data_IF_831522539994
#
_entry.id   IF_831522539994
#
_cell.length_a   1.000
_cell.length_b   1.000
_cell.length_c   1.000
_cell.angle_alpha   90.00
_cell.angle_beta   90.00
_cell.angle_gamma   90.00
#
_symmetry.space_group_name_H-M   'P 1'
#
loop_
_entity.id
_entity.type
_entity.pdbx_description
1 polymer ?
#
# COMPACT_ATOMS: atom_id res chain seq x y z
N UNK A 1 8.59 -14.75 18.88
CA UNK A 1 9.80 -14.31 17.51
C UNK A 1 10.34 -13.19 17.56
N UNK A 2 11.65 -13.21 17.96
CA UNK A 2 12.40 -11.64 17.53
C UNK A 2 12.31 -11.47 16.59
N UNK A 3 11.60 -10.21 16.52
CA UNK A 3 11.67 -8.99 15.33
C UNK A 3 12.95 -8.72 15.09
N UNK A 4 13.86 -9.48 14.44
CA UNK A 4 15.20 -9.37 13.91
C UNK A 4 14.99 -7.98 12.49
N UNK A 5 14.42 -7.14 12.62
CA UNK A 5 14.30 -5.96 12.06
C UNK A 5 15.43 -5.28 11.16
N UNK A 6 16.76 -5.54 11.48
CA UNK A 6 18.03 -4.85 11.18
C UNK A 6 18.07 -3.39 11.76
N UNK A 7 19.15 -2.92 11.08
CA UNK A 7 19.24 -1.37 11.27
C UNK A 7 18.80 -0.66 9.87
N UNK A 8 18.76 0.56 9.51
CA UNK A 8 18.31 1.27 8.33
C UNK A 8 20.12 1.72 8.17
N UNK A 9 20.20 0.84 6.94
CA UNK A 9 21.38 1.38 6.26
C UNK A 9 21.70 2.22 5.19
N UNK A 10 20.83 2.55 4.78
CA UNK A 10 20.84 3.90 3.93
C UNK A 10 19.03 4.18 3.54
N UNK A 11 19.09 5.41 2.83
CA UNK A 11 17.79 6.05 2.07
C UNK A 11 18.19 6.22 1.06
N UNK A 12 17.16 6.02 0.22
CA UNK A 12 16.92 6.66 -1.24
C UNK A 12 15.64 7.07 -1.58
N UNK A 13 15.83 8.00 -2.68
CA UNK A 13 14.70 8.99 -3.53
C UNK A 13 14.27 8.18 -4.91
N UNK A 14 12.84 7.54 -4.83
CA UNK A 14 12.74 7.24 -5.82
C UNK A 14 11.65 8.33 -6.99
N UNK A 15 12.05 9.00 -7.70
CA UNK A 15 11.60 9.57 -8.59
C UNK A 15 9.94 9.00 -8.96
N UNK A 16 9.25 9.73 -10.00
CA UNK A 16 8.23 9.29 -10.91
C UNK A 16 8.20 8.76 -11.92
N UNK A 17 9.65 8.88 -12.55
CA UNK A 17 9.99 8.00 -13.64
C UNK A 17 10.87 6.82 -13.09
N UNK A 18 10.47 6.54 -12.02
CA UNK A 18 11.13 4.94 -11.61
C UNK A 18 12.65 5.47 -11.34
N UNK A 19 13.81 6.46 -11.26
CA UNK A 19 15.01 6.70 -11.30
C UNK A 19 15.35 6.43 -9.70
N UNK A 20 16.03 5.66 -8.83
CA UNK A 20 16.34 6.03 -7.76
C UNK A 20 18.10 6.48 -7.14
N UNK A 21 17.74 7.49 -6.20
CA UNK A 21 18.97 8.38 -5.97
C UNK A 21 19.04 7.77 -4.40
N UNK A 22 20.37 7.44 -4.50
CA UNK A 22 20.77 7.05 -2.82
C UNK A 22 21.20 8.34 -1.87
N UNK A 23 20.48 8.96 -1.11
CA UNK A 23 20.62 10.07 -0.37
C UNK A 23 22.08 10.05 0.44
N UNK A 24 22.71 8.88 0.45
CA UNK A 24 24.14 8.01 1.47
C UNK A 24 24.64 8.46 0.12
N UNK A 25 25.18 9.39 -0.52
CA UNK A 25 26.27 9.17 -1.31
C UNK A 25 27.79 10.28 -0.41
N UNK A 26 28.99 9.62 -0.35
CA UNK A 26 29.69 10.30 0.81
C UNK A 26 30.10 11.62 -0.12
N UNK A 27 30.14 11.97 -1.69
CA UNK A 27 30.84 13.24 -2.07
C UNK A 27 29.57 14.69 -2.64
N UNK A 28 28.73 13.56 -2.31
CA UNK A 28 27.50 14.81 -3.31
C UNK A 28 26.68 15.20 -2.26
N UNK A 29 26.00 14.07 -1.41
CA UNK A 29 25.06 14.70 -0.81
C UNK A 29 24.83 13.46 0.61
N UNK A 30 24.53 13.35 1.52
CA UNK A 30 24.29 12.73 3.00
C UNK A 30 23.14 13.30 3.85
N UNK A 31 22.93 12.10 4.12
CA UNK A 31 21.66 12.42 5.37
C UNK A 31 22.26 12.86 6.76
N UNK A 32 22.08 14.09 7.41
CA UNK A 32 22.47 14.56 8.73
C UNK A 32 21.60 13.68 9.49
N UNK A 33 20.26 13.98 9.47
CA UNK A 33 18.91 13.48 10.34
C UNK A 33 17.87 13.48 9.81
N UNK A 34 17.20 12.47 10.56
CA UNK A 34 15.63 12.21 9.59
C UNK A 34 14.85 12.36 10.73
N UNK A 35 13.87 13.08 10.78
CA UNK A 35 12.54 12.88 11.77
C UNK A 35 11.29 12.58 10.98
N UNK A 36 10.40 11.95 11.58
CA UNK A 36 8.75 11.65 11.31
C UNK A 36 8.80 10.72 10.78
N UNK A 37 9.54 9.27 11.03
CA UNK A 37 9.33 8.28 10.54
C UNK A 37 9.29 7.21 11.43
N UNK A 38 9.06 7.48 13.21
CA UNK A 38 8.08 6.74 13.84
C UNK A 38 6.20 6.73 13.46
N UNK A 39 5.92 7.45 14.88
CA UNK A 39 4.23 7.09 14.97
C UNK A 39 3.69 7.89 14.25
N UNK A 40 2.89 7.83 13.34
CA UNK A 40 1.87 8.68 12.45
C UNK A 40 1.44 10.10 13.46
N UNK A 41 1.24 11.39 12.91
CA UNK A 41 0.45 12.02 14.18
C UNK A 41 -1.31 11.25 13.99
N UNK A 42 -1.72 11.52 15.12
CA UNK A 42 -3.09 11.03 15.27
C UNK A 42 -4.09 11.66 15.40
N UNK A 43 -5.79 11.95 15.03
CA UNK A 43 -6.58 13.44 15.37
C UNK A 43 -7.81 12.12 16.04
N UNK A 44 -8.20 12.42 17.27
CA UNK A 44 -9.32 11.47 17.94
C UNK A 44 -10.56 12.43 17.78
N UNK A 45 -11.08 11.77 17.23
CA UNK A 45 -12.90 11.96 17.60
C UNK A 45 -13.22 12.25 19.09
N UNK A 46 -14.13 12.86 19.68
CA UNK A 46 -13.81 13.14 20.96
C UNK A 46 -15.53 13.20 21.15
N UNK A 47 -16.34 13.10 22.20
CA UNK A 47 -17.67 13.73 22.33
C UNK A 47 -17.17 14.10 23.71
N UNK A 48 -18.31 15.21 24.15
CA UNK A 48 -18.42 15.47 25.50
C UNK A 48 -19.79 15.67 25.82
N UNK A 49 -20.31 15.00 26.82
CA UNK A 49 -21.84 14.84 27.71
C UNK A 49 -22.21 16.27 28.64
N UNK A 50 -23.26 16.59 28.70
CA UNK A 50 -23.45 17.70 29.60
C UNK A 50 -22.47 17.57 31.30
N UNK A 51 -21.79 18.49 31.78
CA UNK A 51 -21.55 18.61 33.36
C UNK A 51 -20.15 17.40 32.79
N UNK A 52 -19.90 16.48 32.02
CA UNK A 52 -18.48 15.68 32.23
C UNK A 52 -17.47 16.84 31.99
N UNK A 53 -16.46 16.01 33.03
CA UNK A 53 -15.52 16.60 33.70
C UNK A 53 -14.23 15.59 32.42
N UNK A 54 -13.30 16.19 31.34
CA UNK A 54 -12.78 15.62 30.17
C UNK A 54 -13.73 15.47 29.02
N UNK A 55 -13.39 14.74 28.23
CA UNK A 55 -13.96 14.10 27.02
C UNK A 55 -13.77 12.86 26.71
N UNK A 56 -14.92 11.62 25.84
CA UNK A 56 -14.88 10.60 25.76
C UNK A 56 -14.07 10.54 24.21
N UNK A 57 -13.42 9.50 24.32
CA UNK A 57 -12.68 9.20 22.46
C UNK A 57 -13.80 8.04 22.07
N UNK A 58 -14.01 8.54 20.99
CA UNK A 58 -15.27 8.11 20.35
C UNK A 58 -14.19 7.24 18.75
N UNK A 59 -13.35 7.72 18.25
CA UNK A 59 -12.65 7.19 16.75
C UNK A 59 -11.24 7.94 17.19
N UNK A 60 -10.50 7.28 16.18
CA UNK A 60 -9.03 8.39 15.86
C UNK A 60 -9.10 7.96 14.21
N UNK A 61 -8.38 8.94 13.96
CA UNK A 61 -8.30 9.01 12.45
C UNK A 61 -6.44 9.19 12.32
N UNK A 62 -5.49 8.72 11.44
CA UNK A 62 -3.96 8.93 11.36
C UNK A 62 -4.22 10.53 10.40
N UNK A 63 -3.62 11.24 10.39
CA UNK A 63 -3.40 12.78 9.91
C UNK A 63 -1.90 12.47 9.26
N UNK A 64 -1.96 12.79 8.14
CA UNK A 64 -0.67 13.41 7.06
C UNK A 64 0.65 13.04 7.72
N UNK A 65 1.40 12.33 7.26
CA UNK A 65 2.80 12.21 7.98
C UNK A 65 3.88 13.07 7.27
N UNK A 66 4.82 13.85 8.49
CA UNK A 66 5.65 14.87 7.72
C UNK A 66 6.54 14.35 7.95
N UNK A 67 7.36 13.91 6.97
CA UNK A 67 9.11 13.65 7.41
C UNK A 67 9.98 14.35 6.72
N UNK A 68 11.18 14.92 7.77
CA UNK A 68 11.90 15.68 7.71
C UNK A 68 13.29 15.40 7.54
N UNK A 69 13.87 15.74 6.47
CA UNK A 69 15.24 15.53 6.15
C UNK A 69 16.30 16.59 6.39
N UNK A 70 17.39 16.56 6.89
CA UNK A 70 18.35 17.26 7.04
C UNK A 70 19.71 16.89 6.05
N UNK A 71 19.54 17.34 4.89
CA UNK A 71 20.90 16.71 3.61
C UNK A 71 22.10 17.85 3.92
N UNK A 72 22.95 17.50 3.65
CA UNK A 72 24.50 18.11 3.16
C UNK A 72 24.80 17.78 2.29
N UNK A 73 24.94 18.79 0.97
CA UNK A 73 25.39 19.03 0.16
C UNK A 73 26.64 19.49 -0.34
N UNK A 74 27.43 18.46 -0.76
CA UNK A 74 29.06 18.80 -0.47
C UNK A 74 29.66 18.49 -1.83
N UNK A 75 31.04 18.90 -2.33
CA UNK A 75 31.26 19.00 -3.19
C UNK A 75 32.82 18.72 -3.24
N UNK A 76 33.75 18.01 -4.12
CA UNK A 76 35.37 18.39 -4.38
C UNK A 76 35.50 19.62 -5.05
N UNK A 77 34.72 20.22 -5.51
CA UNK A 77 35.34 21.89 -6.58
C UNK A 77 33.67 22.36 -6.45
N UNK A 78 33.96 23.78 -7.37
CA UNK A 78 32.90 24.27 -7.59
C UNK A 78 32.01 24.20 -8.44
N UNK A 79 32.28 23.16 -9.65
CA UNK A 79 31.64 22.75 -10.50
C UNK A 79 30.81 21.71 -9.82
N UNK A 80 31.47 20.39 -9.30
CA UNK A 80 30.56 19.16 -8.35
C UNK A 80 29.61 20.04 -7.48
N UNK A 81 29.73 21.09 -7.03
CA UNK A 81 28.82 21.97 -6.02
C UNK A 81 27.54 21.94 -6.74
N UNK A 82 27.65 23.29 -7.83
CA UNK A 82 27.01 23.64 -8.52
C UNK A 82 25.97 22.30 -9.17
N UNK A 83 26.42 21.53 -9.73
CA UNK A 83 25.87 20.00 -9.78
C UNK A 83 25.45 19.26 -9.10
N UNK A 84 25.91 19.05 -8.06
CA UNK A 84 25.24 18.48 -7.18
C UNK A 84 24.00 19.28 -6.67
N UNK A 85 23.82 20.70 -6.50
CA UNK A 85 22.51 21.54 -5.90
C UNK A 85 21.53 21.21 -7.30
N UNK A 86 21.79 20.98 -8.59
CA UNK A 86 21.01 21.04 -9.65
C UNK A 86 20.20 19.81 -9.50
N UNK A 87 21.11 18.77 -9.34
CA UNK A 87 20.79 17.39 -9.55
C UNK A 87 19.77 17.57 -7.86
N UNK A 88 19.96 18.16 -6.84
CA UNK A 88 19.15 17.89 -6.13
C UNK A 88 17.44 18.53 -6.23
N UNK A 89 17.52 19.43 -6.53
CA UNK A 89 16.66 20.54 -7.47
C UNK A 89 15.89 19.75 -8.47
N UNK A 90 16.67 19.32 -9.27
CA UNK A 90 15.75 18.10 -10.35
C UNK A 90 15.04 16.93 -9.99
N UNK A 91 15.79 16.06 -8.58
CA UNK A 91 15.26 15.17 -7.85
C UNK A 91 13.94 15.58 -7.45
N UNK A 92 13.79 17.11 -6.53
CA UNK A 92 12.43 17.31 -6.18
C UNK A 92 11.57 18.14 -6.54
N UNK A 93 11.40 18.13 -7.91
CA UNK A 93 10.88 18.75 -8.72
C UNK A 93 9.92 17.86 -8.80
N UNK A 94 8.53 18.67 -8.32
CA UNK A 94 7.11 17.59 -8.06
C UNK A 94 6.18 17.46 -9.41
N UNK A 95 6.90 17.23 -10.90
CA UNK A 95 6.32 17.46 -11.82
C UNK A 95 7.09 16.76 -12.79
N UNK A 96 8.04 15.81 -12.41
CA UNK A 96 8.83 15.70 -13.04
C UNK A 96 8.66 14.21 -14.16
N UNK A 97 7.50 13.68 -13.78
CA UNK A 97 6.53 13.35 -15.36
C UNK A 97 6.47 14.54 -16.55
N UNK A 98 6.64 13.46 -17.80
CA UNK A 98 6.13 14.26 -19.57
C UNK A 98 4.57 15.01 -19.46
N UNK A 99 3.49 14.22 -18.43
CA UNK A 99 2.50 14.89 -18.29
C UNK A 99 2.46 15.48 -17.04
N UNK A 100 1.91 17.24 -17.53
CA UNK A 100 1.82 17.91 -16.57
C UNK A 100 0.68 18.32 -15.95
N UNK A 101 -0.09 17.52 -16.38
CA UNK A 101 -1.37 17.03 -15.18
C UNK A 101 -1.43 16.48 -14.09
N UNK A 102 -0.31 15.86 -13.69
CA UNK A 102 -0.64 15.19 -12.72
C UNK A 102 0.51 14.88 -11.64
N UNK A 103 0.39 15.47 -10.40
CA UNK A 103 1.31 15.23 -9.52
C UNK A 103 2.05 13.89 -9.03
N UNK A 104 3.70 14.36 -9.07
CA UNK A 104 3.87 13.05 -9.00
C UNK A 104 4.75 12.13 -7.89
N UNK A 105 4.46 11.41 -7.15
CA UNK A 105 5.01 11.45 -5.30
C UNK A 105 6.32 10.82 -6.05
N UNK A 106 6.81 10.91 -4.59
CA UNK A 106 8.13 10.36 -4.69
C UNK A 106 7.80 9.37 -3.85
N UNK A 107 8.67 8.60 -3.79
CA UNK A 107 9.21 7.63 -2.90
C UNK A 107 10.09 7.60 -2.15
N UNK A 108 10.38 7.59 -1.04
CA UNK A 108 11.18 7.34 -0.02
C UNK A 108 11.50 6.27 0.43
N UNK A 109 12.46 5.55 0.49
CA UNK A 109 13.41 3.77 0.29
C UNK A 109 13.93 3.93 1.67
N UNK A 110 13.65 2.74 2.21
CA UNK A 110 14.27 2.34 3.10
C UNK A 110 15.08 1.19 2.96
N UNK A 111 16.80 1.14 3.13
CA UNK A 111 17.08 -0.19 3.05
C UNK A 111 17.46 -0.43 4.74
N UNK A 112 17.70 -1.75 4.78
CA UNK A 112 17.67 -2.56 6.20
C UNK A 112 19.11 -3.79 6.01
N UNK A 113 19.72 -3.54 6.90
CA UNK A 113 20.76 -4.00 6.83
C UNK A 113 20.74 -6.04 6.84
N UNK A 114 19.38 -6.37 6.91
CA UNK A 114 18.42 -7.75 6.66
C UNK A 114 18.35 -7.93 5.26
N UNK A 115 18.65 -7.07 4.65
CA UNK A 115 18.07 -6.81 3.16
C UNK A 115 16.44 -6.75 2.89
N UNK A 116 15.89 -6.24 4.05
CA UNK A 116 14.55 -5.60 3.86
C UNK A 116 14.88 -4.38 3.40
N UNK A 117 13.21 -3.89 2.73
CA UNK A 117 12.86 -2.63 1.89
C UNK A 117 11.45 -2.37 2.94
N UNK A 118 11.70 -0.60 3.23
CA UNK A 118 10.34 -0.45 3.15
C UNK A 118 9.91 1.23 2.59
N UNK A 119 8.75 1.52 1.98
CA UNK A 119 8.87 2.68 1.26
C UNK A 119 7.65 3.30 1.37
N UNK A 120 7.74 4.79 1.02
CA UNK A 120 6.35 5.56 1.60
C UNK A 120 6.23 6.35 0.39
N UNK A 121 5.33 6.79 0.14
CA UNK A 121 4.64 7.37 -1.00
C UNK A 121 4.77 9.40 -0.78
N UNK A 122 5.46 10.32 -0.85
CA UNK A 122 5.67 11.37 -0.11
C UNK A 122 5.47 12.54 -1.51
N UNK A 123 5.15 13.62 -0.93
CA UNK A 123 5.08 15.13 -2.06
C UNK A 123 5.86 15.69 -1.25
N UNK A 124 6.57 16.70 -1.64
CA UNK A 124 7.63 18.08 -1.64
C UNK A 124 6.96 19.07 -1.12
N UNK A 125 7.07 19.25 0.10
CA UNK A 125 6.12 20.42 0.89
C UNK A 125 7.46 21.42 0.63
N UNK A 126 8.25 21.31 1.10
CA UNK A 126 9.33 22.47 0.58
C UNK A 126 10.90 21.85 0.61
N UNK A 127 11.51 22.87 -0.41
CA UNK A 127 13.06 21.76 -1.07
C UNK A 127 13.86 23.13 -0.28
N UNK A 128 15.11 22.73 -0.48
CA UNK A 128 16.61 23.70 -0.03
C UNK A 128 15.96 24.87 -0.30
N UNK A 129 16.56 25.88 0.39
CA UNK A 129 16.69 27.40 0.25
C UNK A 129 17.68 27.87 -0.21
N UNK A 130 18.55 27.22 0.26
CA UNK A 130 20.26 27.58 -0.50
C UNK A 130 20.85 28.80 -0.19
N UNK A 131 20.46 29.33 1.21
CA UNK A 131 20.72 30.90 1.99
C UNK A 131 21.92 30.56 2.97
N UNK A 132 22.83 31.18 2.74
CA UNK A 132 23.97 30.84 3.41
C UNK A 132 23.60 31.55 5.21
N UNK A 133 23.98 30.71 5.90
CA UNK A 133 23.67 31.32 6.96
C UNK A 133 24.78 32.09 7.74
N UNK A 134 25.89 32.63 7.39
CA UNK A 134 26.37 33.63 7.60
C UNK A 134 27.56 34.23 6.42
N UNK A 135 27.68 35.12 6.36
CA UNK A 135 28.56 35.57 5.10
C UNK A 135 29.93 35.39 5.77
N UNK A 136 30.27 34.82 6.79
CA UNK A 136 31.47 34.17 7.06
C UNK A 136 31.71 32.72 6.83
N UNK A 137 30.76 31.95 6.71
CA UNK A 137 30.53 30.59 6.78
C UNK A 137 30.91 30.38 5.25
N UNK A 138 31.62 30.89 4.34
CA UNK A 138 32.16 30.47 3.15
C UNK A 138 33.34 29.06 3.17
N UNK A 139 32.66 27.92 3.54
CA UNK A 139 32.91 26.51 3.05
C UNK A 139 32.28 26.30 1.72
N UNK A 140 33.03 26.97 0.48
CA UNK A 140 32.66 27.02 -0.72
C UNK A 140 31.67 25.77 -1.36
N UNK A 141 32.28 24.79 -0.62
CA UNK A 141 31.57 23.87 -1.06
C UNK A 141 30.65 22.57 0.26
N UNK A 142 30.44 22.93 1.17
CA UNK A 142 29.37 22.53 1.68
C UNK A 142 28.20 23.28 1.85
N UNK A 143 26.78 22.67 2.20
CA UNK A 143 25.77 23.47 2.91
C UNK A 143 24.96 22.50 3.75
N UNK A 144 24.07 22.95 4.64
CA UNK A 144 23.61 22.11 4.64
C UNK A 144 21.77 22.45 4.84
N UNK A 145 21.27 22.03 4.31
CA UNK A 145 19.91 22.32 3.65
C UNK A 145 18.67 21.41 4.57
N UNK A 146 17.85 21.33 4.89
CA UNK A 146 16.55 20.80 5.43
C UNK A 146 15.22 20.56 4.20
N UNK A 147 15.07 19.66 3.77
CA UNK A 147 13.66 18.89 2.81
C UNK A 147 12.63 18.10 3.62
N UNK A 148 11.55 18.87 3.23
CA UNK A 148 10.30 18.73 3.99
C UNK A 148 9.53 17.95 2.94
N UNK A 149 8.95 16.62 3.56
CA UNK A 149 7.95 15.64 2.46
C UNK A 149 6.70 15.32 3.09
N UNK A 150 5.53 15.43 2.56
CA UNK A 150 4.41 14.93 3.01
C UNK A 150 3.97 13.75 2.25
N UNK A 151 3.33 12.70 3.57
CA UNK A 151 2.99 11.44 2.87
C UNK A 151 1.44 11.23 3.40
N UNK A 152 0.54 11.47 2.52
CA UNK A 152 -0.98 11.45 2.72
C UNK A 152 -1.41 10.14 2.80
N UNK A 153 -0.64 9.24 2.27
CA UNK A 153 -0.90 7.65 3.31
C UNK A 153 0.56 7.67 4.35
N UNK A 154 -0.19 7.51 5.11
CA UNK A 154 1.21 8.16 6.38
C UNK A 154 1.90 6.93 6.72
N UNK A 155 1.77 5.71 5.70
CA UNK A 155 1.94 4.08 6.01
C UNK A 155 3.00 3.62 5.10
N UNK A 156 3.98 3.21 5.99
CA UNK A 156 4.90 2.35 5.20
C UNK A 156 4.53 1.09 4.59
N UNK A 157 5.10 0.38 3.90
CA UNK A 157 5.14 -0.34 2.49
C UNK A 157 5.87 -0.89 1.80
N UNK A 158 5.89 -2.60 2.11
CA UNK A 158 6.83 -3.41 0.80
C UNK A 158 7.01 -2.88 -0.28
N UNK A 159 8.22 -3.08 -1.25
CA UNK A 159 8.39 -2.44 -2.38
C UNK A 159 7.63 -3.44 -3.37
N UNK A 160 7.55 -4.98 -2.95
CA UNK A 160 6.84 -5.48 -3.68
C UNK A 160 5.33 -5.76 -3.07
N UNK A 161 4.73 -5.85 -3.96
CA UNK A 161 3.52 -6.65 -4.04
C UNK A 161 3.37 -7.99 -3.86
N UNK A 162 2.90 -8.89 -2.89
CA UNK A 162 2.12 -10.23 -2.62
C UNK A 162 1.10 -10.80 -3.30
N UNK A 163 1.02 -11.32 -3.82
CA UNK A 163 -0.42 -11.68 -4.61
C UNK A 163 -0.24 -13.39 -4.44
N UNK A 164 -1.32 -14.10 -3.52
CA UNK A 164 -2.36 -15.09 -3.69
C UNK A 164 -3.23 -15.51 -4.27
N UNK A 165 -3.46 -16.40 -4.77
CA UNK A 165 -4.23 -17.24 -5.65
C UNK A 165 -5.20 -18.55 -5.22
N UNK A 166 -6.66 -18.12 -5.21
CA UNK A 166 -7.25 -19.76 -4.66
C UNK A 166 -7.48 -20.84 -5.82
N UNK A 167 -6.86 -21.95 -5.47
CA UNK A 167 -6.99 -23.05 -6.35
C UNK A 167 -8.47 -23.89 -5.81
N UNK A 168 -9.15 -23.92 -7.10
CA UNK A 168 -10.36 -24.88 -7.09
C UNK A 168 -10.53 -26.02 -7.71
N UNK A 169 -10.32 -27.10 -6.58
CA UNK A 169 -10.60 -28.50 -7.57
C UNK A 169 -12.39 -28.51 -7.72
N UNK A 170 -11.87 -29.00 -9.09
CA UNK A 170 -13.09 -29.72 -9.39
C UNK A 170 -13.29 -31.42 -9.39
N UNK A 171 -13.81 -31.92 -8.33
CA UNK A 171 -14.15 -33.09 -8.61
C UNK A 171 -15.20 -33.79 -9.50
N UNK A 172 -15.28 -34.66 -10.98
CA UNK A 172 -16.24 -34.69 -11.43
C UNK A 172 -16.35 -36.13 -10.83
N UNK A 173 -17.13 -36.12 -9.82
CA UNK A 173 -17.71 -38.29 -9.50
C UNK A 173 -18.94 -38.20 -10.00
N UNK A 174 -19.15 -38.83 -11.07
CA UNK A 174 -19.95 -39.61 -11.65
C UNK A 174 -20.00 -41.17 -11.16
N UNK A 175 -20.38 -41.60 -9.89
CA UNK A 175 -20.32 -43.11 -9.42
C UNK A 175 -21.67 -43.56 -9.85
N UNK A 176 -21.17 -44.45 -10.60
CA UNK A 176 -22.05 -45.88 -11.19
C UNK A 176 -22.20 -46.87 -9.95
N UNK A 177 -23.60 -47.30 -9.78
CA UNK A 177 -24.89 -47.13 -10.21
C UNK A 177 -25.69 -46.09 -9.84
N UNK A 178 -26.34 -45.32 -10.68
CA UNK A 178 -27.23 -44.09 -10.86
C UNK A 178 -28.65 -44.46 -10.36
N UNK A 179 -29.11 -44.19 -9.42
CA UNK A 179 -30.50 -44.11 -8.58
C UNK A 179 -31.30 -42.76 -9.20
N UNK A 180 -32.10 -42.97 -9.71
CA UNK A 180 -33.31 -42.13 -10.14
C UNK A 180 -34.18 -41.58 -8.95
N UNK A 181 -34.63 -40.48 -9.13
CA UNK A 181 -34.21 -38.88 -9.61
C UNK A 181 -33.26 -38.20 -9.38
N UNK A 182 -32.38 -37.94 -10.33
CA UNK A 182 -30.95 -37.36 -10.66
C UNK A 182 -31.24 -35.90 -10.68
N UNK A 183 -30.78 -34.89 -9.42
CA UNK A 183 -31.12 -33.46 -9.33
C UNK A 183 -29.63 -32.90 -10.53
N UNK A 184 -29.55 -32.49 -11.56
CA UNK A 184 -28.40 -31.70 -11.87
C UNK A 184 -28.45 -30.18 -11.58
N UNK A 185 -27.61 -29.80 -10.17
CA UNK A 185 -27.82 -28.45 -9.60
C UNK A 185 -26.43 -27.91 -10.46
N UNK A 186 -26.31 -26.45 -10.46
CA UNK A 186 -25.77 -25.97 -9.84
C UNK A 186 -24.44 -26.04 -8.79
N UNK A 187 -23.37 -26.31 -8.62
CA UNK A 187 -22.59 -26.98 -7.12
C UNK A 187 -22.02 -25.59 -6.80
N UNK A 188 -22.23 -24.89 -5.71
CA UNK A 188 -21.57 -23.83 -5.50
C UNK A 188 -20.22 -24.31 -4.79
N UNK A 189 -19.12 -23.99 -5.22
CA UNK A 189 -18.22 -24.29 -5.40
C UNK A 189 -17.16 -23.09 -4.53
N UNK A 190 -16.41 -23.27 -3.11
CA UNK A 190 -15.81 -22.65 -2.61
C UNK A 190 -14.51 -23.17 -1.98
N UNK A 191 -13.87 -22.54 -1.57
CA UNK A 191 -12.17 -22.60 -1.10
C UNK A 191 -11.74 -21.76 -0.50
N UNK A 192 -10.45 -21.96 0.14
CA UNK A 192 -10.13 -21.02 1.47
C UNK A 192 -8.71 -21.02 1.25
N UNK A 193 -8.12 -19.53 1.79
CA UNK A 193 -7.01 -19.74 1.36
C UNK A 193 -6.34 -18.83 2.46
N UNK A 194 -5.14 -19.46 3.33
CA UNK A 194 -4.62 -18.41 4.03
C UNK A 194 -3.77 -17.73 3.95
N UNK A 195 -3.75 -16.51 4.03
CA UNK A 195 -2.80 -15.67 3.68
C UNK A 195 -1.72 -15.12 5.04
N UNK A 196 -0.66 -15.10 5.14
CA UNK A 196 -0.11 -15.11 6.17
C UNK A 196 0.46 -13.75 5.79
N UNK A 197 0.22 -12.57 6.90
CA UNK A 197 0.39 -11.38 6.82
C UNK A 197 1.49 -10.47 7.72
N UNK A 198 2.40 -10.09 7.37
CA UNK A 198 3.63 -9.79 8.12
C UNK A 198 3.58 -8.32 8.47
N UNK A 199 2.34 -7.81 7.95
CA UNK A 199 2.55 -5.79 8.34
C UNK A 199 2.09 -5.43 9.24
N UNK A 200 2.02 -4.29 9.99
CA UNK A 200 1.95 -4.29 11.79
C UNK A 200 0.57 -3.14 11.35
N UNK A 201 0.04 -2.85 10.05
CA UNK A 201 -1.09 -2.12 9.81
C UNK A 201 -1.66 -2.87 8.89
N UNK A 202 -3.35 -2.57 8.94
CA UNK A 202 -4.18 -3.37 7.97
C UNK A 202 -3.39 -2.53 5.97
N UNK A 203 -4.14 -4.00 5.80
CA UNK A 203 -3.57 -3.57 4.09
C UNK A 203 -5.44 -3.58 3.37
N UNK A 204 -5.30 -3.40 2.19
CA UNK A 204 -6.72 -3.45 1.44
C UNK A 204 -6.20 -3.71 0.24
N UNK A 205 -6.69 -4.97 -0.25
CA UNK A 205 -6.24 -6.07 -1.47
C UNK A 205 -6.65 -5.33 -2.56
N UNK A 206 -6.27 -5.46 -3.76
CA UNK A 206 -6.84 -5.87 -5.02
C UNK A 206 -6.63 -6.99 -5.24
N UNK A 207 -8.56 -7.07 -6.05
CA UNK A 207 -8.79 -8.73 -6.07
C UNK A 207 -9.09 -8.64 -7.25
N UNK A 208 -8.67 -9.87 -8.14
CA UNK A 208 -8.72 -10.11 -9.25
C UNK A 208 -9.53 -11.46 -9.92
N UNK A 209 -10.84 -11.49 -10.09
CA UNK A 209 -11.74 -12.45 -10.37
C UNK A 209 -11.76 -12.87 -11.74
N UNK A 210 -11.18 -14.01 -12.66
CA UNK A 210 -11.22 -14.44 -13.83
C UNK A 210 -12.64 -15.44 -13.87
N UNK A 211 -13.43 -15.25 -14.68
CA UNK A 211 -14.27 -15.96 -15.16
C UNK A 211 -14.26 -17.10 -15.42
N UNK A 212 -15.08 -18.46 -15.73
CA UNK A 212 -16.75 -17.96 -15.59
C UNK A 212 -16.72 -18.16 -13.68
N UNK A 213 -17.84 -17.26 -13.44
CA UNK A 213 -18.35 -17.38 -12.22
C UNK A 213 -19.45 -16.46 -12.22
N UNK A 214 -20.68 -17.05 -11.01
CA UNK A 214 -22.14 -16.37 -11.08
C UNK A 214 -22.02 -16.11 -9.44
N UNK A 215 -22.43 -14.80 -9.21
CA UNK A 215 -22.26 -14.49 -7.99
C UNK A 215 -21.14 -14.69 -7.24
N UNK A 216 -20.14 -14.08 -7.38
CA UNK A 216 -18.62 -14.66 -6.33
C UNK A 216 -19.06 -13.81 -5.40
N UNK A 217 -18.20 -14.53 -4.42
CA UNK A 217 -18.25 -13.65 -3.41
C UNK A 217 -17.07 -14.71 -2.49
N UNK A 218 -16.45 -13.04 -1.84
CA UNK A 218 -14.80 -13.62 -0.59
C UNK A 218 -15.32 -12.90 0.55
N UNK A 219 -14.92 -13.72 1.44
CA UNK A 219 -14.66 -13.47 2.54
C UNK A 219 -13.86 -13.63 3.65
N UNK A 220 -13.46 -12.60 4.35
CA UNK A 220 -12.65 -12.50 5.27
C UNK A 220 -12.66 -13.12 7.19
N UNK A 221 -12.81 -14.50 7.09
CA UNK A 221 -13.45 -14.93 8.53
C UNK A 221 -12.74 -14.20 9.33
N UNK A 222 -11.63 -13.55 9.58
CA UNK A 222 -11.04 -13.34 10.69
C UNK A 222 -11.82 -11.92 11.19
N UNK A 223 -12.00 -11.19 10.00
CA UNK A 223 -12.63 -9.97 9.76
C UNK A 223 -14.33 -9.75 9.89
N UNK A 224 -14.92 -11.08 9.12
CA UNK A 224 -16.34 -10.81 9.02
C UNK A 224 -16.47 -10.90 7.89
N UNK A 225 -15.59 -9.49 7.26
CA UNK A 225 -16.17 -9.05 6.24
C UNK A 225 -16.28 -9.52 4.99
N UNK A 226 -17.22 -8.94 3.59
CA UNK A 226 -17.78 -9.49 3.25
C UNK A 226 -17.47 -8.90 1.51
N UNK A 227 -16.88 -9.38 0.27
CA UNK A 227 -17.35 -8.76 -1.20
C UNK A 227 -18.05 -9.70 -1.68
N UNK A 228 -19.65 -9.45 -2.04
CA UNK A 228 -20.14 -10.22 -2.62
C UNK A 228 -20.57 -9.26 -3.84
N UNK A 229 -20.58 -9.56 -5.60
CA UNK A 229 -21.09 -9.20 -6.52
C UNK A 229 -22.27 -9.98 -6.92
N UNK A 230 -23.14 -9.38 -7.27
CA UNK A 230 -24.65 -10.00 -7.95
C UNK A 230 -24.59 -9.97 -9.57
N UNK A 231 -22.88 -10.63 -9.60
CA UNK A 231 -22.90 -10.32 -11.71
C UNK A 231 -22.32 -12.05 -11.70
N UNK A 232 -22.68 -12.04 -13.17
CA UNK A 232 -21.99 -12.87 -13.97
C UNK A 232 -20.92 -12.93 -14.58
N UNK A 233 -20.13 -13.24 -13.94
CA UNK A 233 -18.61 -12.98 -15.05
C UNK A 233 -18.42 -13.59 -16.03
N UNK A 234 -18.26 -13.92 -17.10
CA UNK A 234 -18.12 -14.58 -18.21
C UNK A 234 -17.07 -15.27 -18.43
N UNK A 235 -16.67 -17.29 -18.95
CA UNK A 235 -15.69 -17.13 -19.19
C UNK A 235 -14.57 -16.77 -19.86
N UNK A 236 -13.04 -16.07 -19.22
CA UNK A 236 -11.88 -15.56 -19.97
C UNK A 236 -11.91 -14.29 -19.61
N UNK A 237 -13.12 -13.21 -18.94
CA UNK A 237 -13.30 -11.82 -18.46
C UNK A 237 -12.90 -12.28 -17.09
N UNK A 238 -12.26 -11.06 -16.98
CA UNK A 238 -11.57 -10.32 -16.32
C UNK A 238 -12.48 -9.30 -14.80
N UNK A 239 -12.75 -8.95 -14.00
CA UNK A 239 -12.71 -7.95 -12.77
C UNK A 239 -12.02 -7.70 -11.66
N UNK A 240 -11.96 -6.59 -11.68
CA UNK A 240 -10.93 -5.92 -11.07
C UNK A 240 -11.91 -5.52 -9.85
N UNK A 241 -11.62 -6.06 -8.52
CA UNK A 241 -12.05 -4.80 -7.61
C UNK A 241 -10.75 -4.34 -6.56
N UNK A 242 -10.48 -3.11 -6.56
CA UNK A 242 -9.52 -2.20 -6.17
C UNK A 242 -10.47 -1.83 -4.87
N UNK A 243 -9.93 -2.42 -3.33
CA UNK A 243 -9.99 -1.63 -2.13
C UNK A 243 -9.53 -0.50 -1.69
N UNK A 244 -8.30 -0.27 -1.96
CA UNK A 244 -7.54 0.64 -1.47
C UNK A 244 -7.92 1.93 -1.93
N UNK A 245 -8.08 2.54 -0.44
CA UNK A 245 -8.00 4.31 -0.51
C UNK A 245 -7.98 4.91 -1.46
N UNK A 246 -8.57 6.09 -1.77
CA UNK A 246 -8.92 6.87 -3.36
C UNK A 246 -9.07 6.06 -4.95
N UNK A 247 -8.85 4.82 -4.69
CA UNK A 247 -8.72 4.18 -6.24
C UNK A 247 -10.24 3.08 -5.91
N UNK A 248 -10.97 3.49 -5.02
CA UNK A 248 -12.05 2.15 -4.62
C UNK A 248 -12.82 1.73 -5.69
N UNK A 249 -12.60 1.05 -6.80
CA UNK A 249 -13.07 0.38 -8.01
C UNK A 249 -13.61 -0.44 -8.22
N UNK A 250 -14.74 -0.97 -9.03
CA UNK A 250 -15.10 -2.69 -9.73
C UNK A 250 -15.31 -2.21 -11.41
N UNK A 251 -13.94 -2.66 -11.93
CA UNK A 251 -13.96 -2.67 -13.13
C UNK A 251 -13.94 -4.07 -13.60
N UNK A 252 -14.45 -4.09 -15.28
CA UNK A 252 -13.94 -5.03 -15.71
C UNK A 252 -12.77 -5.17 -16.76
N UNK A 253 -12.36 -5.60 -17.45
CA UNK A 253 -11.07 -5.78 -18.61
C UNK A 253 -11.58 -5.21 -19.50
N UNK A 254 -12.53 -4.85 -20.04
CA UNK A 254 -13.02 -3.49 -21.06
C UNK A 254 -13.46 -2.37 -20.85
N UNK A 255 -12.70 -2.19 -19.21
CA UNK A 255 -13.15 -0.28 -18.40
C UNK A 255 -14.36 -0.27 -17.89
N UNK A 256 -15.25 -1.31 -18.00
CA UNK A 256 -17.03 -0.95 -17.54
C UNK A 256 -16.88 -0.73 -16.10
N UNK A 257 -17.42 0.51 -15.32
CA UNK A 257 -17.54 0.53 -14.03
C UNK A 257 -18.50 -0.26 -13.40
N UNK A 258 -18.74 -1.60 -12.53
CA UNK A 258 -19.52 -2.48 -12.28
C UNK A 258 -19.77 -2.39 -10.87
N UNK A 259 -19.05 -1.12 -10.29
CA UNK A 259 -19.69 -0.74 -8.74
C UNK A 259 -21.04 -0.94 -8.36
N UNK A 260 -21.80 -0.85 -9.00
CA UNK A 260 -23.41 -0.98 -9.34
C UNK A 260 -23.62 -2.60 -8.46
N UNK A 261 -22.88 -3.59 -9.01
CA UNK A 261 -23.40 -4.91 -8.95
C UNK A 261 -22.63 -5.43 -7.84
N UNK A 262 -22.50 -4.25 -6.76
CA UNK A 262 -21.31 -5.07 -5.10
C UNK A 262 -23.19 -4.83 -4.69
N UNK A 263 -23.16 -6.21 -3.66
CA UNK A 263 -24.23 -6.52 -2.96
C UNK A 263 -24.40 -5.70 -2.03
N UNK A 264 -23.35 -4.94 -1.13
CA UNK A 264 -23.43 -3.83 -0.40
C UNK A 264 -22.28 -3.13 -0.62
N UNK A 265 -22.06 -1.65 -0.35
CA UNK A 265 -21.05 -0.58 -1.00
C UNK A 265 -20.44 -0.52 -0.23
N UNK A 266 -20.92 -0.98 1.07
CA UNK A 266 -20.28 -0.42 2.70
C UNK A 266 -18.73 -1.50 2.53
N UNK A 267 -18.72 -2.94 2.05
CA UNK A 267 -18.21 -3.66 1.62
C UNK A 267 -17.39 -3.54 1.55
N UNK A 268 -16.79 -2.93 -0.28
CA UNK A 268 -15.58 -2.42 -0.71
C UNK A 268 -14.70 -1.62 0.32
N UNK A 269 -15.15 -0.24 1.06
CA UNK A 269 -14.57 0.18 2.51
C UNK A 269 -14.20 -0.58 3.25
N UNK A 270 -14.64 -1.65 3.76
CA UNK A 270 -14.19 -2.41 5.22
C UNK A 270 -14.12 -3.78 5.17
N UNK A 271 -13.54 -4.05 3.49
CA UNK A 271 -12.86 -5.06 3.44
C UNK A 271 -11.30 -4.75 3.94
N UNK A 272 -10.84 -5.35 4.56
CA UNK A 272 -8.79 -5.54 5.18
C UNK A 272 -8.69 -6.90 5.48
N UNK A 273 -6.93 -7.03 5.00
CA UNK A 273 -5.96 -7.95 5.39
C UNK A 273 -5.70 -7.21 6.72
N UNK A 274 -5.86 -7.89 7.85
CA UNK A 274 -5.76 -7.49 9.49
C UNK A 274 -3.85 -7.96 9.38
N UNK A 275 -2.98 -7.43 10.59
CA UNK A 275 -1.82 -7.91 11.54
C UNK A 275 -2.24 -8.25 12.79
N UNK A 276 -1.52 -9.42 13.02
CA UNK A 276 -1.58 -9.58 14.84
C UNK A 276 -1.36 -8.22 15.69
N UNK A 277 -2.59 -8.04 16.69
CA UNK A 277 -2.93 -9.64 17.49
C UNK A 277 -4.56 -9.72 16.53
N UNK A 278 -4.74 -9.16 15.73
CA UNK A 278 -6.31 -9.53 15.10
C UNK A 278 -6.76 -10.32 15.03
N UNK A 279 -5.43 -11.01 13.78
CA UNK A 279 -5.31 -11.98 13.07
C UNK A 279 -4.03 -12.80 14.02
N UNK A 280 -4.23 -13.77 14.36
CA UNK A 280 -3.55 -14.90 15.57
C UNK A 280 -2.08 -15.38 14.41
N UNK A 281 -1.22 -14.75 14.70
CA UNK A 281 -0.08 -15.35 14.13
C UNK A 281 0.41 -14.17 12.35
N UNK A 282 -0.93 -13.37 12.29
CA UNK A 282 -1.04 -12.59 11.58
C UNK A 282 -1.29 -13.40 9.86
N UNK A 283 -2.22 -14.87 10.12
CA UNK A 283 -2.55 -15.33 9.14
C UNK A 283 -4.38 -14.51 9.20
N UNK A 284 -4.36 -14.78 7.93
CA UNK A 284 -6.28 -13.92 7.51
C UNK A 284 -6.95 -15.60 6.50
N UNK A 285 -8.10 -16.01 7.22
CA UNK A 285 -8.53 -16.69 6.06
C UNK A 285 -9.58 -16.43 5.49
N UNK A 286 -9.17 -16.26 4.42
CA UNK A 286 -10.20 -15.54 3.50
C UNK A 286 -10.75 -16.81 2.40
N UNK A 287 -11.78 -16.89 2.76
CA UNK A 287 -13.40 -17.75 1.87
C UNK A 287 -13.51 -17.30 0.56
N UNK A 288 -13.44 -17.72 -0.81
CA UNK A 288 -13.72 -17.57 -2.10
C UNK A 288 -14.62 -18.83 -2.20
N UNK A 289 -15.89 -18.02 -3.24
CA UNK A 289 -16.70 -19.25 -4.28
C UNK A 289 -18.01 -18.65 -4.74
N UNK A 290 -18.42 -19.22 -5.58
CA UNK A 290 -19.55 -18.55 -6.48
C UNK A 290 -20.39 -20.30 -7.20
N UNK A 291 -21.51 -19.90 -8.04
CA UNK A 291 -21.36 -20.87 -9.06
C UNK A 291 -21.11 -20.81 -10.38
N UNK A 292 -21.16 -22.07 -10.94
CA UNK A 292 -20.97 -21.97 -12.44
C UNK A 292 -19.39 -21.88 -12.72
N UNK A 293 -18.55 -22.22 -11.57
CA UNK A 293 -17.24 -22.28 -12.01
C UNK A 293 -16.43 -23.48 -12.61
N UNK A 294 -14.89 -23.41 -12.82
CA UNK A 294 -14.76 -24.33 -13.91
C UNK A 294 -13.01 -24.33 -13.62
N UNK A 295 -12.65 -25.08 -14.14
CA UNK A 295 -10.90 -25.14 -14.05
C UNK A 295 -10.67 -23.65 -14.25
N UNK A 296 -10.95 -22.80 -15.09
CA UNK A 296 -10.45 -21.93 -15.90
C UNK A 296 -10.84 -20.51 -14.82
N UNK A 297 -11.24 -20.86 -13.56
CA UNK A 297 -12.00 -19.97 -13.12
C UNK A 297 -10.78 -19.35 -11.68
N UNK A 298 -9.98 -18.13 -11.84
CA UNK A 298 -9.28 -17.95 -10.72
C UNK A 298 -9.44 -16.81 -10.18
N UNK A 299 -8.87 -16.97 -8.51
CA UNK A 299 -9.01 -15.51 -8.14
C UNK A 299 -7.91 -15.19 -7.29
N UNK A 300 -7.53 -14.15 -7.66
CA UNK A 300 -6.23 -13.75 -7.08
C UNK A 300 -6.44 -12.66 -5.96
N UNK A 301 -5.58 -12.42 -5.20
CA UNK A 301 -5.61 -11.39 -4.20
C UNK A 301 -4.09 -10.85 -4.16
N UNK A 302 -4.17 -9.66 -4.14
CA UNK A 302 -3.23 -8.89 -4.58
C UNK A 302 -2.90 -7.75 -3.53
N UNK A 303 -1.74 -7.58 -2.52
CA UNK A 303 -1.99 -6.98 -1.37
C UNK A 303 -0.13 -6.50 -0.95
N UNK A 304 0.19 -4.89 -0.52
CA UNK A 304 1.27 -4.62 0.05
C UNK A 304 0.95 -4.92 1.67
N UNK A 305 2.86 -5.59 2.31
CA UNK A 305 2.67 -5.76 3.17
C UNK A 305 2.72 -3.95 3.97
N UNK A 306 2.15 -3.82 4.87
CA UNK A 306 1.84 -2.40 5.11
C UNK A 306 2.71 -2.03 7.05
N UNK A 307 3.37 -0.78 7.10
CA UNK A 307 3.83 -0.91 8.54
C UNK A 307 3.35 0.48 9.01
N UNK A 308 3.14 0.54 10.34
CA UNK A 308 2.84 1.50 10.99
C UNK A 308 3.95 3.08 11.41
N UNK A 309 5.32 2.34 11.10
CA UNK A 309 6.34 3.13 11.26
C UNK A 309 7.46 2.26 11.28
N UNK A 310 8.78 2.88 11.33
CA UNK A 310 10.13 2.30 10.85
C UNK A 310 10.64 2.41 12.50
#
# INVERSE_FOLDING_TARGET
>A
MSRNTGYVEFDSIITADGEEYRLHDRFRKFVLSVTGEGHPPISYITQRGPGQHGSTVIDYRLEDRIIQYTIAVTARNRYDYWDNRELLLDILRPNRQTDDSLISPIKLRKYYSNGKKRQINVVVEAGPTFQPRNPSDHNEYYIQESVRFIAHDPIYYDPTEECEAFIFEFENHLVFPITFPIRFGIAAVSNTLDITYVGTWKTFPVIQITGPVNGPKITNSVTGKIIKLNYNIPGGRIVTINTQYGNKSIVDDLGTNLIGVIDNPIDLTTFEIVPAPRAPGGVNTLVAGGYGMSENTLIQVAFYNRYFGI
#
